data_IF_646528933668
#
_entry.id   IF_646528933668
#
_cell.length_a   1.000
_cell.length_b   1.000
_cell.length_c   1.000
_cell.angle_alpha   90.00
_cell.angle_beta   90.00
_cell.angle_gamma   90.00
#
_symmetry.space_group_name_H-M   'P 1'
#
loop_
_entity.id
_entity.type
_entity.pdbx_description
1 polymer ?
#
# COMPACT_ATOMS: atom_id res chain seq x y z
N UNK A 1 -1.16 8.16 19.50
CA UNK A 1 -1.30 8.05 20.49
C UNK A 1 -2.42 9.18 21.02
N UNK A 2 -2.72 9.75 19.87
CA UNK A 2 -3.88 11.04 19.99
C UNK A 2 -3.83 12.54 20.45
N UNK A 3 -2.46 12.46 20.66
CA UNK A 3 -2.29 13.40 21.13
C UNK A 3 -2.10 14.76 19.96
N UNK A 4 -2.11 14.61 18.55
CA UNK A 4 -2.28 15.38 17.28
C UNK A 4 -3.18 15.40 17.11
N UNK A 5 -3.74 16.42 15.79
CA UNK A 5 -4.66 16.71 15.36
C UNK A 5 -5.42 16.01 14.35
N UNK A 6 -4.42 14.51 14.10
CA UNK A 6 -4.99 13.31 13.66
C UNK A 6 -5.08 12.30 14.49
N UNK A 7 -6.05 11.93 14.46
CA UNK A 7 -6.30 10.55 16.06
C UNK A 7 -6.98 9.77 15.03
N UNK A 8 -5.79 8.72 15.26
CA UNK A 8 -5.47 7.38 14.41
C UNK A 8 -6.56 5.94 15.24
N UNK A 9 -6.52 6.35 16.46
CA UNK A 9 -7.61 5.58 17.96
C UNK A 9 -8.23 4.49 16.83
N UNK A 10 -9.43 4.92 15.80
CA UNK A 10 -10.24 4.11 14.91
C UNK A 10 -9.22 2.80 14.37
N UNK A 11 -7.61 3.16 13.94
CA UNK A 11 -6.84 1.95 13.62
C UNK A 11 -6.71 0.90 14.07
N UNK A 12 -7.27 -0.32 13.71
CA UNK A 12 -6.63 -1.68 14.23
C UNK A 12 -5.45 -1.56 14.08
N UNK A 13 -4.50 -1.72 14.94
CA UNK A 13 -3.17 -2.56 15.02
C UNK A 13 -3.12 -4.31 14.98
N UNK A 14 -3.08 -5.32 13.98
CA UNK A 14 -2.62 -6.54 13.59
C UNK A 14 -1.83 -7.21 14.33
N UNK A 15 -0.39 -6.68 14.92
CA UNK A 15 0.35 -6.97 15.47
C UNK A 15 1.29 -5.62 15.93
N UNK A 16 1.84 -5.81 16.91
CA UNK A 16 2.90 -4.96 17.69
C UNK A 16 4.63 -5.04 16.74
N UNK A 17 5.17 -6.29 16.07
CA UNK A 17 6.10 -6.48 15.62
C UNK A 17 5.86 -7.55 14.76
N UNK A 18 7.02 -7.47 13.70
CA UNK A 18 6.75 -8.28 12.55
C UNK A 18 8.27 -9.42 12.98
N UNK A 19 8.18 -10.57 12.38
CA UNK A 19 9.10 -11.40 12.41
C UNK A 19 9.79 -11.47 10.83
N UNK A 20 10.96 -12.02 11.18
CA UNK A 20 12.27 -12.48 9.80
C UNK A 20 12.83 -14.07 10.25
N UNK A 21 12.24 -14.73 9.52
CA UNK A 21 12.99 -16.25 9.55
C UNK A 21 13.73 -16.38 8.40
N UNK A 22 14.56 -17.31 8.73
CA UNK A 22 16.18 -17.40 7.90
C UNK A 22 16.22 -19.18 8.23
N UNK A 23 16.16 -19.64 7.00
CA UNK A 23 16.34 -21.24 7.46
C UNK A 23 17.90 -21.50 7.16
N UNK A 24 18.30 -20.58 6.63
CA UNK A 24 20.29 -21.13 6.19
C UNK A 24 20.77 -20.37 7.35
N UNK A 25 21.98 -21.16 7.31
CA UNK A 25 23.41 -20.60 8.19
C UNK A 25 23.60 -19.62 8.22
N UNK A 26 23.05 -18.61 7.82
CA UNK A 26 23.75 -16.89 7.31
C UNK A 26 23.63 -16.39 8.16
N UNK A 27 24.22 -16.18 9.43
CA UNK A 27 25.05 -14.80 10.10
C UNK A 27 25.41 -13.65 9.38
N UNK A 28 25.93 -13.49 8.37
CA UNK A 28 26.49 -12.81 7.25
C UNK A 28 26.04 -12.04 6.31
N UNK A 29 24.75 -12.72 6.22
CA UNK A 29 23.83 -12.01 4.62
C UNK A 29 22.39 -11.21 5.52
N UNK A 30 22.33 -11.69 7.06
CA UNK A 30 21.32 -10.89 7.76
C UNK A 30 21.86 -9.23 8.38
N UNK A 31 22.88 -9.27 8.49
CA UNK A 31 24.03 -8.10 8.18
C UNK A 31 23.71 -7.31 7.48
N UNK A 32 23.74 -7.89 6.26
CA UNK A 32 23.57 -7.03 4.41
C UNK A 32 22.01 -6.71 4.82
N UNK A 33 21.26 -7.17 4.77
CA UNK A 33 19.37 -6.83 4.91
C UNK A 33 19.42 -5.90 5.69
N UNK A 34 20.09 -5.91 7.17
CA UNK A 34 19.38 -5.18 7.97
C UNK A 34 20.63 -3.80 8.10
N UNK A 35 21.15 -3.85 7.25
CA UNK A 35 22.26 -2.50 7.13
C UNK A 35 21.40 -1.91 6.36
N UNK A 36 21.02 -2.10 4.76
CA UNK A 36 20.13 -1.75 3.87
C UNK A 36 18.86 -0.97 4.17
N UNK A 37 18.35 -1.81 5.34
CA UNK A 37 16.94 -0.98 6.24
C UNK A 37 17.12 -0.25 7.01
N UNK A 38 17.29 1.31 7.29
CA UNK A 38 17.46 1.90 8.59
C UNK A 38 16.88 1.89 9.68
N UNK A 39 17.03 -0.20 10.08
CA UNK A 39 16.91 -0.59 11.53
C UNK A 39 17.81 -0.98 12.17
N UNK A 40 19.00 -0.03 12.38
CA UNK A 40 19.75 0.43 13.18
C UNK A 40 19.89 0.26 14.51
N UNK A 41 19.86 -1.34 15.26
CA UNK A 41 19.74 -1.67 16.68
C UNK A 41 18.48 -1.75 17.34
N UNK A 42 17.49 -1.67 16.51
CA UNK A 42 16.15 -2.67 17.11
C UNK A 42 15.73 -4.05 16.38
N UNK A 43 17.04 -5.14 15.81
CA UNK A 43 16.22 -6.52 15.06
C UNK A 43 16.79 -7.06 16.65
N UNK A 44 16.11 -7.74 17.10
CA UNK A 44 16.38 -8.89 17.95
C UNK A 44 16.63 -10.43 17.83
N UNK A 45 17.40 -11.07 18.12
CA UNK A 45 17.47 -12.32 17.85
C UNK A 45 16.34 -12.82 19.04
N UNK A 46 15.23 -13.44 18.41
CA UNK A 46 14.32 -14.43 19.46
C UNK A 46 15.08 -15.76 19.49
N UNK A 47 15.28 -16.02 21.40
CA UNK A 47 15.62 -17.13 21.79
C UNK A 47 15.09 -18.69 21.68
N UNK A 48 15.20 -19.64 20.76
CA UNK A 48 14.74 -20.70 20.54
C UNK A 48 13.48 -21.29 21.27
N UNK A 49 13.86 -20.89 22.97
CA UNK A 49 12.82 -21.23 23.48
C UNK A 49 11.52 -20.08 23.94
N UNK A 50 11.59 -18.91 23.18
CA UNK A 50 10.81 -17.93 23.30
C UNK A 50 10.04 -17.90 22.10
N UNK A 51 10.51 -19.04 20.88
CA UNK A 51 9.85 -19.07 19.13
C UNK A 51 7.91 -19.02 19.93
N UNK A 52 7.15 -18.23 19.05
CA UNK A 52 6.05 -18.31 19.14
C UNK A 52 5.61 -20.05 18.31
N UNK A 53 4.70 -20.56 18.85
CA UNK A 53 3.83 -21.87 18.68
C UNK A 53 4.13 -22.19 17.68
N UNK A 54 4.09 -21.70 16.44
CA UNK A 54 4.03 -21.64 14.88
C UNK A 54 5.19 -22.18 14.81
N UNK A 55 6.38 -21.60 15.35
CA UNK A 55 7.82 -21.50 14.96
C UNK A 55 9.15 -22.57 16.02
N UNK A 56 8.02 -23.13 17.01
CA UNK A 56 8.15 -24.28 17.99
C UNK A 56 8.41 -25.41 17.38
N UNK A 57 7.30 -25.91 16.48
CA UNK A 57 6.77 -26.94 15.61
C UNK A 57 7.58 -26.96 14.37
N UNK A 58 8.57 -26.13 13.92
CA UNK A 58 9.13 -25.89 13.43
C UNK A 58 10.20 -27.34 12.56
N UNK A 59 9.55 -28.02 12.13
CA UNK A 59 10.82 -29.23 11.56
C UNK A 59 12.13 -29.22 10.78
N UNK A 60 12.06 -27.76 10.20
CA UNK A 60 13.53 -27.12 10.13
C UNK A 60 14.53 -26.74 11.03
N UNK A 61 15.21 -26.12 11.13
CA UNK A 61 16.18 -25.23 11.80
C UNK A 61 16.28 -24.38 10.88
N UNK A 62 15.95 -23.20 11.75
CA UNK A 62 16.17 -21.83 11.35
C UNK A 62 16.27 -20.67 12.84
N UNK A 63 16.34 -19.65 11.91
CA UNK A 63 16.43 -18.78 13.02
C UNK A 63 15.71 -17.13 13.42
N UNK A 64 15.13 -16.98 13.87
CA UNK A 64 13.84 -16.14 14.32
C UNK A 64 14.14 -14.94 14.60
N UNK A 65 13.98 -13.77 13.93
CA UNK A 65 14.13 -12.23 14.65
C UNK A 65 13.02 -11.44 14.74
N UNK A 66 13.09 -10.56 16.05
CA UNK A 66 11.97 -9.13 15.94
C UNK A 66 12.40 -8.45 15.61
N UNK A 67 11.73 -7.73 14.70
CA UNK A 67 11.13 -6.49 13.91
C UNK A 67 10.64 -5.65 14.90
N UNK A 68 10.92 -4.25 14.87
CA UNK A 68 10.13 -2.94 15.38
C UNK A 68 8.95 -2.84 14.44
N UNK A 69 8.94 -3.34 13.49
CA UNK A 69 7.60 -2.80 12.76
C UNK A 69 6.56 -3.43 13.32
N UNK A 70 5.16 -2.75 13.15
CA UNK A 70 3.70 -3.00 13.75
C UNK A 70 3.16 -2.82 12.30
N UNK A 71 2.39 -3.91 12.46
CA UNK A 71 0.73 -4.40 11.08
C UNK A 71 -0.15 -3.50 11.46
N UNK A 72 -0.75 -2.52 10.83
CA UNK A 72 -2.22 -1.85 10.99
C UNK A 72 -3.20 -2.83 9.56
N UNK A 73 -4.31 -2.46 10.26
CA UNK A 73 -5.81 -3.69 9.26
C UNK A 73 -5.97 -1.83 8.31
N UNK A 74 -5.17 -1.98 7.37
CA UNK A 74 -5.79 -1.21 5.98
C UNK A 74 -6.86 -0.41 5.68
N UNK A 75 -8.07 -1.33 5.93
CA UNK A 75 -9.56 -0.80 6.19
C UNK A 75 -9.93 0.18 7.15
N UNK A 76 -9.47 -0.27 8.25
CA UNK A 76 -10.01 0.97 9.39
C UNK A 76 -8.70 1.79 9.19
N UNK A 77 -7.49 1.89 8.86
CA UNK A 77 -6.84 2.69 8.57
C UNK A 77 -7.55 4.05 7.73
N UNK A 78 -7.98 3.62 6.69
CA UNK A 78 -8.76 4.36 5.53
C UNK A 78 -9.69 4.82 5.76
N UNK A 79 -10.93 4.04 6.75
CA UNK A 79 -12.07 4.92 7.08
C UNK A 79 -11.55 5.72 8.60
N UNK A 80 -10.72 5.26 9.13
CA UNK A 80 -10.27 6.60 10.22
C UNK A 80 -9.84 7.74 10.06
N UNK A 81 -8.95 7.67 8.70
CA UNK A 81 -8.85 8.59 8.15
C UNK A 81 -9.42 9.80 7.29
N UNK A 82 -10.49 8.99 6.39
CA UNK A 82 -11.49 9.25 5.68
C UNK A 82 -13.16 9.86 6.96
N UNK A 83 -12.89 9.23 8.09
CA UNK A 83 -14.23 9.46 8.59
C UNK A 83 -14.34 10.71 9.21
N UNK A 84 -13.76 11.80 9.25
CA UNK A 84 -14.05 13.29 9.58
C UNK A 84 -14.17 13.94 8.57
N UNK A 85 -13.87 13.87 7.30
CA UNK A 85 -14.28 14.04 5.90
C UNK A 85 -14.65 13.16 5.16
N UNK A 86 -15.88 12.64 5.15
CA UNK A 86 -16.89 11.98 4.55
C UNK A 86 -18.18 13.00 3.65
N UNK A 87 -18.15 14.06 3.99
CA UNK A 87 -18.91 15.12 3.79
C UNK A 87 -18.12 15.62 2.68
N UNK A 88 -16.57 15.86 2.04
CA UNK A 88 -15.91 15.98 1.22
C UNK A 88 -15.53 15.15 0.52
N UNK A 89 -16.01 13.84 0.27
CA UNK A 89 -15.27 12.37 -0.25
C UNK A 89 -16.19 11.96 -1.25
N UNK A 90 -15.65 12.44 -2.92
CA UNK A 90 -16.68 12.19 -3.16
C UNK A 90 -16.51 11.23 -4.61
N UNK A 91 -16.80 10.01 -5.66
CA UNK A 91 -16.45 9.28 -6.52
C UNK A 91 -16.55 10.23 -7.59
N UNK A 92 -15.86 10.32 -8.66
CA UNK A 92 -15.58 11.22 -9.67
C UNK A 92 -16.28 10.10 -10.96
N UNK A 93 -17.21 10.80 -11.39
CA UNK A 93 -17.87 9.91 -13.28
C UNK A 93 -16.89 9.31 -13.75
N UNK A 94 -17.47 8.27 -14.08
CA UNK A 94 -16.52 7.25 -15.19
C UNK A 94 -16.01 7.88 -15.98
N UNK A 95 -16.58 9.32 -16.95
CA UNK A 95 -16.35 10.68 -17.77
C UNK A 95 -14.99 11.24 -16.90
N UNK A 96 -14.42 10.61 -16.18
CA UNK A 96 -13.37 11.02 -15.05
C UNK A 96 -13.27 12.69 -14.63
N UNK A 97 -11.78 13.26 -15.25
CA UNK A 97 -11.73 14.68 -15.25
C UNK A 97 -10.43 14.58 -16.42
N UNK A 98 -10.67 16.15 -16.98
CA UNK A 98 -10.07 16.84 -17.24
C UNK A 98 -9.40 18.23 -17.37
N UNK A 99 -8.44 18.86 -17.60
CA UNK A 99 -7.88 19.65 -17.04
C UNK A 99 -7.56 20.79 -18.43
N UNK A 100 -7.79 22.32 -18.45
CA UNK A 100 -8.42 23.41 -19.56
C UNK A 100 -7.22 23.93 -18.75
N UNK A 101 -6.70 25.26 -19.60
CA UNK A 101 -5.84 26.27 -19.55
C UNK A 101 -5.76 26.98 -20.58
N UNK A 102 -5.88 28.24 -20.81
CA UNK A 102 -5.44 29.02 -21.49
C UNK A 102 -4.36 29.43 -22.39
N UNK A 103 -3.38 29.23 -21.30
CA UNK A 103 -1.92 29.10 -21.47
C UNK A 103 -1.30 28.52 -20.98
N UNK A 104 -0.21 27.58 -21.62
CA UNK A 104 0.68 26.56 -20.64
C UNK A 104 1.13 27.18 -19.46
N UNK A 105 1.40 28.59 -19.35
CA UNK A 105 1.88 29.27 -17.80
C UNK A 105 1.18 29.33 -16.75
N UNK A 106 -0.63 29.28 -17.34
CA UNK A 106 -1.51 29.53 -16.42
C UNK A 106 -1.40 28.56 -15.67
N UNK A 107 -2.11 29.04 -14.46
CA UNK A 107 -3.26 27.89 -13.79
C UNK A 107 -4.00 27.10 -14.20
N UNK A 108 -4.05 25.78 -14.37
CA UNK A 108 -5.57 24.84 -14.65
C UNK A 108 -7.03 24.86 -13.86
N UNK A 109 -7.21 24.48 -14.59
CA UNK A 109 -9.27 24.24 -14.68
C UNK A 109 -9.49 23.01 -14.54
N UNK A 110 -9.88 22.14 -13.51
CA UNK A 110 -10.61 20.94 -13.55
C UNK A 110 -12.08 20.73 -14.37
N UNK A 111 -12.51 20.24 -15.32
CA UNK A 111 -13.29 19.68 -15.82
C UNK A 111 -14.18 18.84 -15.50
N UNK A 112 -14.85 18.45 -15.14
CA UNK A 112 -16.08 17.24 -14.59
C UNK A 112 -17.19 17.06 -15.60
N UNK A 113 -17.10 16.35 -16.45
CA UNK A 113 -18.57 16.10 -17.08
C UNK A 113 -19.54 15.00 -16.29
N UNK A 114 -20.56 16.15 -15.99
CA UNK A 114 -21.60 14.98 -15.07
C UNK A 114 -22.74 15.08 -15.34
N UNK A 115 -23.61 14.14 -15.32
CA UNK A 115 -25.25 14.31 -15.76
C UNK A 115 -25.69 15.17 -17.26
N UNK A 116 -24.84 15.50 -17.78
CA UNK A 116 -24.71 16.13 -19.20
C UNK A 116 -24.29 17.50 -19.30
N UNK A 117 -23.66 17.89 -18.10
CA UNK A 117 -23.18 18.95 -17.99
C UNK A 117 -21.79 19.20 -17.91
N UNK A 118 -21.00 20.37 -17.81
CA UNK A 118 -19.53 20.30 -17.21
C UNK A 118 -19.29 21.05 -16.50
N UNK A 119 -18.83 20.81 -15.33
CA UNK A 119 -18.52 21.28 -13.89
C UNK A 119 -17.24 22.01 -13.96
N UNK A 120 -17.21 22.87 -14.04
CA UNK A 120 -15.65 23.46 -14.46
C UNK A 120 -15.27 23.92 -12.42
N UNK A 121 -14.19 23.65 -11.84
CA UNK A 121 -13.34 23.39 -10.64
C UNK A 121 -12.04 24.29 -10.59
N UNK A 122 -12.35 25.25 -10.03
CA UNK A 122 -10.90 26.31 -10.04
C UNK A 122 -10.47 26.36 -8.82
N UNK A 123 -9.17 26.12 -8.42
CA UNK A 123 -8.39 25.60 -6.74
C UNK A 123 -7.08 26.60 -7.11
N UNK A 124 -6.66 26.83 -5.98
CA UNK A 124 -5.47 27.27 -5.88
C UNK A 124 -4.34 25.88 -5.60
N UNK A 125 -4.76 25.03 -5.37
CA UNK A 125 -3.99 23.72 -5.74
C UNK A 125 -5.01 22.72 -5.74
N UNK A 126 -4.38 21.73 -6.89
CA UNK A 126 -4.54 20.10 -7.40
C UNK A 126 -4.04 19.05 -7.09
N UNK A 127 -3.99 18.54 -5.63
CA UNK A 127 -3.22 17.73 -5.06
C UNK A 127 -3.84 16.07 -5.90
N UNK A 128 -2.60 15.27 -6.45
CA UNK A 128 -3.17 14.43 -7.13
C UNK A 128 -2.49 12.93 -6.07
N UNK A 129 -3.13 12.11 -5.49
CA UNK A 129 -2.72 11.26 -4.87
C UNK A 129 -3.13 10.30 -5.34
N UNK A 130 -3.54 9.91 -6.59
CA UNK A 130 -4.45 8.95 -6.97
C UNK A 130 -3.70 7.61 -6.95
N UNK A 131 -2.64 7.20 -6.35
CA UNK A 131 -1.79 5.55 -7.15
C UNK A 131 -1.99 5.52 -8.68
N UNK A 132 -2.25 4.34 -8.96
CA UNK A 132 -2.07 4.33 -10.49
C UNK A 132 -2.94 5.32 -11.14
N UNK A 133 -3.96 5.55 -10.06
CA UNK A 133 -4.89 7.05 -11.11
C UNK A 133 -3.54 8.15 -11.57
N UNK A 134 -2.77 8.37 -10.62
CA UNK A 134 -1.85 9.92 -11.31
C UNK A 134 -1.32 9.68 -12.26
N UNK A 135 -1.16 8.57 -13.51
CA UNK A 135 -0.54 8.36 -14.69
C UNK A 135 -1.56 8.98 -15.65
N UNK A 136 -2.67 8.99 -15.79
CA UNK A 136 -4.08 9.18 -16.02
C UNK A 136 -4.31 10.87 -15.73
N UNK A 137 -4.17 11.40 -14.64
CA UNK A 137 -4.39 12.47 -14.03
C UNK A 137 -2.97 13.56 -15.07
N UNK A 138 -2.01 12.93 -14.78
CA UNK A 138 -0.53 13.37 -15.37
C UNK A 138 -1.18 14.23 -16.89
N UNK A 139 -1.29 13.10 -17.68
CA UNK A 139 -1.92 13.30 -19.17
C UNK A 139 -2.97 14.17 -19.37
N UNK A 140 -4.43 13.83 -18.27
CA UNK A 140 -5.38 14.46 -18.72
C UNK A 140 -4.68 15.90 -18.22
N UNK A 141 -4.01 16.28 -17.19
CA UNK A 141 -3.87 17.61 -16.86
C UNK A 141 -2.16 18.31 -18.03
N UNK A 142 -1.79 17.41 -18.74
CA UNK A 142 -0.36 18.10 -19.91
C UNK A 142 0.61 18.35 -19.32
N UNK A 143 0.83 17.40 -17.97
CA UNK A 143 2.21 17.66 -17.48
C UNK A 143 3.22 17.11 -17.92
N UNK A 144 4.30 17.74 -18.50
CA UNK A 144 5.32 17.39 -19.04
C UNK A 144 6.59 16.79 -18.63
N UNK A 145 6.57 17.36 -17.26
CA UNK A 145 7.88 17.05 -16.22
C UNK A 145 7.42 16.09 -15.36
N UNK A 146 6.16 15.17 -15.50
CA UNK A 146 5.69 14.36 -14.33
C UNK A 146 5.62 12.80 -14.91
N UNK A 147 6.94 12.05 -14.74
CA UNK A 147 6.01 10.73 -14.58
C UNK A 147 6.29 9.92 -13.94
N UNK A 148 5.60 8.68 -14.65
CA UNK A 148 5.16 8.00 -13.33
C UNK A 148 5.64 6.41 -14.08
N UNK A 149 5.83 5.68 -13.07
CA UNK A 149 6.59 4.48 -13.43
C UNK A 149 5.29 3.33 -12.98
N UNK A 150 5.32 2.36 -13.42
CA UNK A 150 4.06 1.22 -12.72
C UNK A 150 5.06 0.22 -12.83
N UNK A 151 4.79 -0.33 -11.60
CA UNK A 151 5.41 -1.62 -10.97
C UNK A 151 4.42 -2.57 -10.73
N UNK A 152 3.77 -4.31 -11.89
CA UNK A 152 2.90 -5.03 -11.37
C UNK A 152 3.54 -6.14 -9.92
N UNK A 153 2.49 -6.49 -9.40
CA UNK A 153 2.82 -7.81 -8.31
C UNK A 153 1.68 -8.62 -8.88
N UNK A 154 1.87 -9.81 -8.58
CA UNK A 154 0.84 -10.83 -8.81
C UNK A 154 0.75 -11.66 -7.56
N UNK A 155 -0.15 -10.80 -6.45
CA UNK A 155 -0.03 -11.04 -4.98
C UNK A 155 -0.94 -12.50 -5.02
N UNK A 156 -0.98 -13.53 -3.97
CA UNK A 156 -1.42 -14.37 -3.70
C UNK A 156 -1.73 -14.50 -2.35
N UNK A 157 -2.98 -15.27 -2.33
CA UNK A 157 -3.60 -15.28 -0.81
C UNK A 157 -4.29 -16.72 -0.88
N UNK A 158 -3.88 -17.00 0.52
CA UNK A 158 -4.74 -18.53 0.42
C UNK A 158 -5.75 -18.49 2.04
N UNK A 159 -7.08 -18.84 2.42
CA UNK A 159 -7.97 -18.63 3.30
C UNK A 159 -7.82 -20.21 4.00
N UNK A 160 -8.00 -20.56 5.11
CA UNK A 160 -8.42 -21.92 5.82
C UNK A 160 -8.29 -21.41 7.43
N UNK A 161 -9.23 -22.24 8.09
CA UNK A 161 -9.92 -21.37 9.13
C UNK A 161 -8.69 -21.60 10.29
N UNK A 162 -7.76 -22.63 10.36
CA UNK A 162 -7.03 -22.69 11.20
C UNK A 162 -5.67 -22.37 10.65
N UNK A 163 -5.38 -21.60 9.93
CA UNK A 163 -4.11 -20.83 10.13
C UNK A 163 -3.92 -20.27 11.17
N UNK A 164 -2.43 -20.40 11.56
CA UNK A 164 -2.09 -19.37 12.60
C UNK A 164 -2.05 -17.99 12.37
N UNK A 165 -1.70 -17.00 12.90
CA UNK A 165 -1.44 -15.13 12.71
C UNK A 165 0.05 -15.74 12.94
N UNK A 166 0.31 -14.83 11.71
CA UNK A 166 1.37 -14.81 11.14
C UNK A 166 1.55 -13.67 10.62
N UNK A 167 3.05 -12.92 10.73
CA UNK A 167 3.43 -11.43 9.87
C UNK A 167 5.44 -12.12 9.67
N UNK A 168 5.45 -12.80 9.01
CA UNK A 168 6.61 -12.67 8.64
C UNK A 168 7.51 -12.46 7.30
N UNK A 169 8.72 -12.15 7.11
CA UNK A 169 9.42 -12.15 6.38
C UNK A 169 10.79 -13.16 6.03
N UNK A 170 10.20 -14.15 5.49
CA UNK A 170 11.44 -14.93 5.13
C UNK A 170 12.43 -14.77 3.95
N UNK A 171 13.55 -15.02 4.64
CA UNK A 171 15.23 -14.43 3.60
C UNK A 171 15.69 -15.94 3.31
N UNK A 172 15.42 -15.52 2.02
CA UNK A 172 16.79 -16.47 1.07
C UNK A 172 17.72 -16.65 1.18
N UNK A 173 18.20 -16.93 0.54
CA UNK A 173 20.32 -17.20 0.09
C UNK A 173 20.52 -15.82 -0.75
N UNK A 174 19.25 -15.59 -1.75
CA UNK A 174 20.01 -14.26 -2.61
C UNK A 174 20.14 -13.54 -2.12
N UNK A 175 20.82 -12.77 -2.77
CA UNK A 175 21.55 -11.19 -2.76
C UNK A 175 20.44 -10.23 -2.52
N UNK A 176 19.02 -10.81 -2.86
CA UNK A 176 17.71 -9.89 -3.15
C UNK A 176 17.67 -9.04 -1.66
N UNK A 177 17.79 -7.67 -1.73
CA UNK A 177 16.37 -7.26 -0.72
C UNK A 177 15.47 -7.35 -0.53
N UNK A 178 14.34 -8.08 -1.49
CA UNK A 178 13.19 -8.18 -1.22
C UNK A 178 13.07 -10.15 -0.40
N UNK A 179 12.22 -10.29 -0.18
CA UNK A 179 12.23 -11.52 1.12
C UNK A 179 11.69 -12.51 -0.14
N UNK A 180 12.25 -13.61 0.28
CA UNK A 180 11.39 -14.94 -0.55
C UNK A 180 10.33 -14.83 -0.77
N UNK A 181 9.59 -14.57 0.35
CA UNK A 181 8.26 -14.64 0.86
C UNK A 181 8.23 -14.10 2.07
N UNK A 182 6.78 -13.16 2.00
CA UNK A 182 6.44 -12.25 3.09
C UNK A 182 5.06 -13.01 3.16
N UNK A 183 4.47 -12.95 4.33
CA UNK A 183 3.21 -13.27 5.09
C UNK A 183 2.69 -12.34 6.14
N UNK A 184 1.24 -11.85 6.19
CA UNK A 184 0.35 -10.98 6.66
C UNK A 184 -0.30 -11.46 6.78
N UNK A 185 -1.04 -11.87 7.84
CA UNK A 185 -2.29 -12.57 8.41
C UNK A 185 -3.51 -11.44 8.68
N UNK A 186 -4.70 -11.65 7.70
CA UNK A 186 -6.00 -11.13 7.92
C UNK A 186 -7.50 -11.65 8.59
N UNK A 187 -8.61 -10.90 8.17
CA UNK A 187 -9.37 -11.77 8.77
C UNK A 187 -10.49 -11.80 7.55
N UNK A 188 -11.39 -12.80 6.87
CA UNK A 188 -12.22 -12.38 6.06
C UNK A 188 -13.54 -12.23 6.96
N UNK A 189 -14.58 -11.71 6.11
CA UNK A 189 -15.85 -11.89 6.71
C UNK A 189 -16.70 -12.58 7.32
N UNK A 190 -15.92 -13.79 7.21
CA UNK A 190 -16.69 -14.72 8.32
C UNK A 190 -15.32 -15.21 9.31
N UNK A 191 -14.70 -14.60 9.72
CA UNK A 191 -14.03 -15.02 10.64
C UNK A 191 -12.60 -15.83 9.91
N UNK A 192 -12.25 -16.38 8.90
CA UNK A 192 -11.91 -17.03 8.55
C UNK A 192 -10.12 -16.39 8.75
N UNK A 193 -9.00 -17.11 8.79
CA UNK A 193 -7.56 -16.59 8.95
C UNK A 193 -7.21 -16.65 6.82
N UNK A 194 -6.65 -15.20 6.54
CA UNK A 194 -6.34 -15.28 6.00
C UNK A 194 -4.99 -14.97 5.55
N UNK A 195 -4.10 -15.35 4.93
CA UNK A 195 -2.62 -15.27 4.87
C UNK A 195 -2.15 -14.47 2.98
N UNK A 196 -2.09 -13.03 3.22
CA UNK A 196 -1.82 -12.14 2.15
C UNK A 196 -0.09 -12.47 2.26
N UNK A 197 0.40 -13.11 0.82
CA UNK A 197 1.60 -13.97 0.06
C UNK A 197 1.75 -12.39 -1.17
N UNK A 198 3.17 -12.09 -0.34
CA UNK A 198 4.01 -10.77 -1.01
C UNK A 198 5.84 -11.41 -1.06
N UNK A 199 6.89 -10.63 -1.78
CA UNK A 199 7.75 -10.50 -1.37
C UNK A 199 8.44 -11.06 -3.10
N UNK A 200 9.65 -11.65 -3.13
CA UNK A 200 10.28 -12.33 -4.58
C UNK A 200 8.88 -13.20 -5.06
N UNK A 201 7.82 -13.81 -4.63
CA UNK A 201 7.02 -14.66 -5.15
C UNK A 201 5.98 -13.46 -5.64
N UNK A 202 5.64 -12.72 -5.30
CA UNK A 202 4.75 -11.37 -5.87
C UNK A 202 5.71 -10.77 -7.36
N UNK A 203 6.44 -10.42 -7.31
CA UNK A 203 7.10 -10.02 -8.23
C UNK A 203 7.79 -10.66 -9.20
N UNK A 204 8.08 -12.23 -9.07
CA UNK A 204 8.56 -13.12 -9.96
C UNK A 204 7.42 -13.59 -10.93
N UNK A 205 5.90 -13.03 -10.06
CA UNK A 205 4.31 -13.70 -10.69
C UNK A 205 4.13 -13.34 -11.47
N UNK A 206 4.41 -12.04 -11.74
CA UNK A 206 4.16 -10.77 -13.19
C UNK A 206 4.32 -11.87 -14.61
N UNK A 207 2.91 -11.60 -15.12
CA UNK A 207 2.67 -12.72 -16.34
C UNK A 207 2.65 -13.92 -16.23
N UNK A 208 2.60 -14.83 -14.86
CA UNK A 208 1.91 -16.05 -14.80
C UNK A 208 0.53 -16.44 -14.62
N UNK A 209 0.08 -17.47 -15.37
CA UNK A 209 -1.78 -17.88 -14.90
C UNK A 209 -1.43 -17.79 -13.36
N UNK A 210 -3.22 -17.85 -13.47
CA UNK A 210 -3.34 -18.34 -11.98
C UNK A 210 -2.90 -19.53 -11.43
N UNK A 211 -2.97 -20.74 -12.45
CA UNK A 211 -2.50 -21.40 -11.80
C UNK A 211 -1.04 -21.87 -12.13
N UNK A 212 -0.49 -21.67 -12.62
CA UNK A 212 1.21 -21.07 -12.24
C UNK A 212 1.62 -20.22 -11.03
N UNK A 213 1.06 -19.59 -10.74
CA UNK A 213 1.04 -18.51 -9.47
C UNK A 213 0.88 -19.07 -8.54
N UNK A 214 -0.65 -19.72 -8.41
CA UNK A 214 -0.36 -20.85 -7.08
C UNK A 214 0.43 -21.82 -6.65
N UNK A 215 0.49 -22.39 -7.91
CA UNK A 215 1.51 -23.34 -7.42
C UNK A 215 2.73 -22.97 -7.24
N UNK A 216 3.56 -21.78 -7.87
CA UNK A 216 4.74 -21.09 -7.28
C UNK A 216 4.43 -20.51 -5.64
N UNK A 217 3.24 -20.31 -5.50
CA UNK A 217 2.81 -19.85 -4.13
C UNK A 217 2.91 -21.10 -2.55
N UNK A 218 1.85 -22.17 -3.66
CA UNK A 218 2.39 -23.51 -2.60
C UNK A 218 3.66 -24.09 -2.59
N UNK A 219 4.74 -24.36 -3.49
CA UNK A 219 5.86 -24.67 -3.23
C UNK A 219 7.03 -23.71 -2.39
N UNK A 220 6.66 -21.79 -2.50
CA UNK A 220 6.93 -21.22 -1.52
C UNK A 220 6.84 -21.65 -0.32
N UNK A 221 5.71 -21.82 0.14
CA UNK A 221 4.83 -22.08 1.68
C UNK A 221 5.36 -23.45 2.14
N UNK A 222 5.42 -24.26 1.06
CA UNK A 222 6.00 -26.04 1.71
C UNK A 222 7.80 -25.86 1.60
N UNK A 223 8.00 -24.86 1.14
CA UNK A 223 9.53 -24.86 1.44
C UNK A 223 10.20 -24.19 2.39
N UNK A 224 9.32 -23.05 3.23
CA UNK A 224 9.61 -21.90 3.89
C UNK A 224 8.59 -22.66 5.03
N UNK A 225 7.68 -23.62 5.12
CA UNK A 225 6.96 -24.23 6.32
C UNK A 225 6.10 -25.62 5.54
N UNK A 226 7.81 -26.15 5.85
CA UNK A 226 7.29 -28.00 5.57
C UNK A 226 6.45 -28.66 6.32
N UNK A 227 6.28 -27.92 7.86
CA UNK A 227 5.18 -28.28 9.31
C UNK A 227 3.84 -28.11 8.72
N UNK A 228 3.97 -26.96 7.99
CA UNK A 228 2.17 -26.67 7.68
C UNK A 228 1.31 -27.49 6.78
N UNK A 229 0.35 -27.45 6.65
CA UNK A 229 -0.58 -28.19 6.30
C UNK A 229 -1.43 -26.93 5.81
N UNK A 230 -1.52 -26.88 4.35
CA UNK A 230 -2.42 -26.20 3.26
C UNK A 230 -3.08 -26.44 2.88
N UNK A 231 -3.83 -28.26 2.90
CA UNK A 231 -4.34 -29.22 1.72
C UNK A 231 -5.53 -28.77 1.47
N UNK A 232 -6.49 -28.24 2.87
CA UNK A 232 -7.61 -27.75 2.41
C UNK A 232 -7.65 -26.13 2.24
N UNK A 233 -6.57 -25.46 1.79
CA UNK A 233 -6.82 -23.88 1.88
C UNK A 233 -7.06 -23.77 0.37
N UNK A 234 -8.37 -22.49 0.48
CA UNK A 234 -8.88 -21.68 -0.50
C UNK A 234 -7.67 -20.83 -1.32
N UNK A 235 -6.93 -20.57 -2.66
CA UNK A 235 -6.29 -20.27 -2.98
C UNK A 235 -6.50 -19.46 -4.26
N UNK A 236 -6.33 -18.07 -4.23
CA UNK A 236 -6.10 -17.09 -5.28
C UNK A 236 -4.98 -16.08 -5.03
N UNK A 237 -4.98 -15.56 -6.82
CA UNK A 237 -3.86 -14.37 -6.75
C UNK A 237 -4.92 -13.50 -7.49
N UNK A 238 -4.01 -12.10 -7.63
CA UNK A 238 -4.44 -11.08 -8.22
C UNK A 238 -3.59 -10.24 -8.24
N UNK A 239 -3.86 -9.39 -9.82
CA UNK A 239 -2.12 -8.18 -10.04
C UNK A 239 -2.82 -7.36 -9.30
N UNK A 240 -1.86 -6.36 -8.88
CA UNK A 240 -2.42 -5.10 -8.00
C UNK A 240 -0.90 -4.21 -8.56
N UNK A 241 -0.99 -3.14 -9.11
CA UNK A 241 0.05 -1.86 -9.95
C UNK A 241 0.37 -1.10 -8.71
N UNK A 242 2.18 -1.01 -8.55
CA UNK A 242 2.09 -0.28 -7.84
C UNK A 242 2.62 1.12 -8.94
N UNK A 243 2.66 2.35 -8.18
CA UNK A 243 2.55 3.11 -8.63
C UNK A 243 3.51 4.26 -8.24
N UNK A 244 4.33 4.55 -8.35
CA UNK A 244 6.38 5.25 -8.05
C UNK A 244 6.39 6.37 -8.78
N UNK A 245 7.12 7.03 -8.73
CA UNK A 245 7.44 8.80 -9.42
C UNK A 245 8.60 7.86 -9.84
N UNK A 246 8.87 8.19 -11.59
CA UNK A 246 10.24 7.65 -12.39
C UNK A 246 10.75 8.67 -12.31
N UNK A 247 11.82 9.21 -11.07
CA UNK A 247 13.15 9.67 -10.87
C UNK A 247 14.51 9.46 -11.55
N UNK A 248 14.48 8.59 -11.63
CA UNK A 248 15.87 7.70 -11.56
C UNK A 248 15.87 6.60 -12.74
N UNK A 249 15.48 6.48 -14.17
CA UNK A 249 15.65 5.47 -14.72
C UNK A 249 15.30 4.07 -14.45
N UNK A 250 13.68 4.37 -14.06
CA UNK A 250 13.03 2.79 -13.91
C UNK A 250 13.37 2.68 -12.48
N UNK A 251 13.84 3.41 -11.75
CA UNK A 251 14.62 3.21 -10.44
C UNK A 251 13.64 3.36 -9.29
N UNK A 252 13.30 2.37 -8.15
CA UNK A 252 12.34 2.56 -7.37
C UNK A 252 13.29 3.85 -6.31
N UNK A 253 12.51 4.37 -6.03
CA UNK A 253 12.82 5.77 -5.27
C UNK A 253 12.92 5.44 -4.05
N UNK A 254 13.71 5.98 -3.13
CA UNK A 254 14.14 5.41 -1.57
C UNK A 254 13.30 6.24 -0.43
N UNK A 255 12.83 7.48 -1.24
CA UNK A 255 11.68 8.33 -0.36
C UNK A 255 10.56 8.28 -1.01
N UNK A 256 9.52 9.25 -0.50
CA UNK A 256 8.44 9.80 -0.85
C UNK A 256 8.87 11.09 -2.09
N UNK A 257 7.78 11.01 -3.08
CA UNK A 257 7.96 12.28 -3.64
C UNK A 257 7.16 13.17 -4.28
N UNK A 258 7.19 14.43 -4.43
CA UNK A 258 6.11 15.55 -5.28
C UNK A 258 6.82 16.06 -6.16
N UNK A 259 6.19 16.54 -6.81
CA UNK A 259 6.51 17.35 -7.91
C UNK A 259 5.62 18.51 -8.13
N UNK A 260 5.65 19.67 -8.14
CA UNK A 260 4.56 20.72 -8.39
C UNK A 260 4.78 21.22 -9.96
N UNK A 261 3.68 21.72 -10.79
CA UNK A 261 3.58 22.42 -11.85
C UNK A 261 2.30 23.09 -11.29
N UNK A 262 2.74 24.54 -11.47
CA UNK A 262 1.89 25.45 -11.69
C UNK A 262 0.67 25.08 -10.35
N UNK A 263 -0.60 25.21 -10.38
CA UNK A 263 -1.36 24.68 -9.46
C UNK A 263 -1.53 23.25 -9.30
N UNK A 264 -1.23 22.30 -9.82
CA UNK A 264 -0.62 21.17 -9.52
C UNK A 264 0.41 20.57 -8.42
N UNK A 265 0.22 19.55 -7.54
CA UNK A 265 0.42 18.92 -6.97
C UNK A 265 0.91 17.07 -7.49
N UNK A 266 1.56 16.67 -8.09
CA UNK A 266 1.72 15.30 -8.14
C UNK A 266 2.14 14.40 -6.79
N UNK A 267 1.80 13.50 -6.34
CA UNK A 267 2.98 13.07 -5.30
C UNK A 267 2.55 11.67 -5.42
N UNK A 268 3.80 11.17 -4.50
CA UNK A 268 3.95 9.74 -4.61
C UNK A 268 4.75 8.77 -3.53
N UNK A 269 4.06 8.26 -2.32
CA UNK A 269 4.46 8.04 -0.84
C UNK A 269 5.74 6.86 -0.96
N UNK A 270 5.25 6.10 -2.45
CA UNK A 270 6.66 5.12 -2.51
C UNK A 270 6.16 3.39 -1.13
N UNK A 271 5.91 3.95 0.07
CA UNK A 271 6.18 3.36 1.13
C UNK A 271 4.72 3.96 1.84
N UNK A 272 3.80 2.65 2.80
CA UNK A 272 2.58 3.44 3.52
C UNK A 272 3.52 4.33 4.93
N UNK A 273 4.60 3.58 5.13
CA UNK A 273 5.54 4.73 6.24
C UNK A 273 6.21 5.50 6.20
N UNK A 274 6.20 6.21 4.70
CA UNK A 274 6.58 7.30 4.09
C UNK A 274 5.36 8.40 3.66
N UNK A 275 4.24 7.89 3.84
CA UNK A 275 3.33 9.07 4.04
C UNK A 275 2.90 10.16 4.53
N UNK A 276 3.63 9.89 5.79
CA UNK A 276 3.38 11.00 7.07
C UNK A 276 4.52 12.25 6.74
N UNK A 277 5.18 11.71 6.16
CA UNK A 277 6.65 12.44 5.92
C UNK A 277 6.00 13.50 4.44
N UNK A 278 5.16 12.75 3.29
CA UNK A 278 5.00 13.44 1.81
C UNK A 278 3.51 14.09 2.75
N UNK A 279 3.01 14.08 3.29
CA UNK A 279 1.65 14.71 3.96
C UNK A 279 1.98 16.06 4.78
N UNK A 280 3.40 15.87 5.33
CA UNK A 280 3.96 16.81 5.55
C UNK A 280 4.58 18.27 4.54
N UNK A 281 5.36 17.69 4.07
CA UNK A 281 6.50 18.33 2.91
C UNK A 281 5.41 18.87 2.17
N UNK A 282 3.61 18.35 1.46
CA UNK A 282 2.88 18.82 1.06
C UNK A 282 2.08 20.24 1.61
N UNK A 283 2.26 19.85 2.94
CA UNK A 283 1.29 20.90 3.64
C UNK A 283 2.52 22.41 3.69
N UNK A 284 3.25 21.96 3.98
CA UNK A 284 4.66 23.10 3.72
C UNK A 284 4.69 23.81 2.87
N UNK A 285 4.29 23.08 1.28
CA UNK A 285 4.26 23.46 0.37
C UNK A 285 3.30 24.65 0.38
N UNK A 286 1.78 24.30 0.39
CA UNK A 286 0.61 24.79 0.93
C UNK A 286 0.49 26.02 1.43
N UNK A 287 1.05 25.84 2.67
CA UNK A 287 1.75 26.71 3.62
C UNK A 287 2.13 28.04 3.16
N UNK A 288 3.50 27.82 2.51
CA UNK A 288 4.53 28.70 1.67
C UNK A 288 3.68 29.69 0.74
N UNK A 289 2.88 29.00 0.44
CA UNK A 289 1.72 29.52 -0.59
C UNK A 289 0.63 30.38 0.08
N UNK A 290 0.55 30.30 1.15
CA UNK A 290 -0.22 30.98 2.17
C UNK A 290 -1.79 30.63 1.88
N UNK A 291 -1.90 29.76 1.75
CA UNK A 291 -3.29 28.35 1.12
C UNK A 291 -3.53 27.99 2.61
N UNK A 292 -5.09 28.48 3.24
CA UNK A 292 -5.49 28.18 4.32
C UNK A 292 -6.25 27.67 4.44
N UNK A 293 -7.10 26.35 5.24
CA UNK A 293 -8.10 25.57 5.31
C UNK A 293 -9.47 26.67 5.05
N UNK A 294 -10.30 26.76 4.49
CA UNK A 294 -11.83 27.04 4.87
C UNK A 294 -12.33 26.82 5.26
N UNK A 295 -13.57 27.00 6.00
CA UNK A 295 -14.96 26.39 7.56
C UNK A 295 -15.67 26.52 6.34
N UNK A 296 -15.83 24.73 6.25
CA UNK A 296 -17.26 24.17 5.45
C UNK A 296 -16.58 23.93 4.15
N UNK A 297 -17.88 23.05 3.53
CA UNK A 297 -17.95 22.58 2.34
C UNK A 297 -18.03 24.02 1.36
N UNK A 298 -17.44 23.87 0.36
CA UNK A 298 -17.89 24.82 -0.48
C UNK A 298 -19.29 24.31 -1.32
N UNK A 299 -20.00 25.50 -1.18
CA UNK A 299 -21.76 25.58 -1.39
C UNK A 299 -22.02 24.51 -2.68
N UNK A 300 -21.19 24.87 -4.16
CA UNK A 300 -21.15 24.33 -5.22
C UNK A 300 -20.93 22.92 -4.81
N UNK A 301 -20.31 22.00 -4.21
CA UNK A 301 -20.61 20.33 -4.03
C UNK A 301 -21.65 20.07 -3.79
N UNK A 302 -22.42 20.70 -3.16
CA UNK A 302 -24.33 20.15 -3.12
C UNK A 302 -25.10 20.06 -4.14
N UNK A 303 -24.63 21.01 -4.80
CA UNK A 303 -25.70 21.67 -5.92
C UNK A 303 -24.65 20.27 -7.38
N UNK A 304 -23.97 20.08 -7.33
CA UNK A 304 -23.15 19.29 -8.17
C UNK A 304 -23.33 17.56 -7.98
N UNK A 305 -24.37 17.17 -6.82
CA UNK A 305 -24.53 16.46 -6.82
C UNK A 305 -24.06 14.85 -7.13
N UNK A 306 -22.83 15.08 -6.82
CA UNK A 306 -21.40 13.77 -6.78
C UNK A 306 -21.94 12.53 -5.82
N UNK A 307 -21.61 11.66 -6.21
CA UNK A 307 -22.37 10.24 -5.02
C UNK A 307 -21.09 10.11 -4.34
N UNK A 308 -21.30 10.03 -2.83
CA UNK A 308 -20.30 9.85 -2.08
C UNK A 308 -19.39 8.66 -2.21
N UNK A 309 -18.42 8.57 -1.80
CA UNK A 309 -16.74 7.88 -2.46
C UNK A 309 -17.58 6.53 -1.37
N UNK A 310 -17.11 5.36 -2.01
CA UNK A 310 -16.85 4.21 -0.38
C UNK A 310 -15.95 3.96 -0.39
N UNK A 311 -15.54 3.24 0.71
CA UNK A 311 -14.72 2.46 1.20
C UNK A 311 -14.32 1.85 0.15
N UNK A 312 -13.25 0.95 -0.16
CA UNK A 312 -12.41 -0.15 -0.77
C UNK A 312 -12.89 -1.44 -0.43
N UNK A 313 -12.91 -2.48 -0.09
CA UNK A 313 -13.17 -3.53 0.31
C UNK A 313 -11.71 -4.13 0.21
N UNK A 314 -11.42 -5.31 0.79
CA UNK A 314 -10.22 -6.20 0.92
C UNK A 314 -10.50 -7.07 0.02
N UNK A 315 -9.35 -7.44 -1.19
CA UNK A 315 -9.95 -8.63 -2.58
C UNK A 315 -10.27 -10.27 -1.58
N UNK A 316 -10.36 -10.33 -0.65
CA UNK A 316 -10.65 -11.33 0.08
C UNK A 316 -11.57 -11.60 0.64
N UNK A 317 -12.65 -10.49 1.00
CA UNK A 317 -13.67 -10.04 0.54
C UNK A 317 -15.31 -10.06 -0.46
N UNK A 318 -14.44 -9.34 -1.74
CA UNK A 318 -14.76 -9.25 -2.88
C UNK A 318 -15.39 -10.55 -3.49
N UNK A 319 -15.24 -11.54 -3.24
CA UNK A 319 -15.60 -12.77 -3.86
C UNK A 319 -17.23 -13.23 -3.80
N UNK A 320 -18.01 -12.74 -2.80
CA UNK A 320 -19.18 -12.64 -2.17
C UNK A 320 -20.56 -11.72 -3.16
N UNK A 321 -19.90 -11.22 -3.98
CA UNK A 321 -20.66 -10.21 -5.00
C UNK A 321 -20.85 -11.18 -6.24
N UNK A 322 -20.95 -11.93 -6.57
CA UNK A 322 -21.08 -13.04 -7.87
C UNK A 322 -22.18 -14.03 -7.84
#
# INVERSE_FOLDING_TARGET
DGSGELDLRGTRVLSDHYYMWSNASLRSKLKTFLGSKSLRGRVEAVAPDRYPPFFQNASVKGSLYQLPDFVVDSESLVETLASKQYGAIFSLPDSGVSFETSDPHQDRVAVIAHRGRNIYLSAKRFVFTAGEGNASLIKAAGLANAETQTRPLNMVYLKQRDLPQLYVHCIGDSFSLTPRLTVTSHQDVNGNTVWYLGGEIAESGVGKSETEQITAAQYAISREFPWLDCSSAEWRCFTINRSEANINDNHRPDDAYFLRDKNILVAWPTKLTLTPALAEQILQNLMADRISPSTGPADWISEADFEPARLGDSRWNLEKSA
#
